data_IF_406670339519
#
_entry.id   IF_406670339519
#
_cell.length_a   1.000
_cell.length_b   1.000
_cell.length_c   1.000
_cell.angle_alpha   90.00
_cell.angle_beta   90.00
_cell.angle_gamma   90.00
#
_symmetry.space_group_name_H-M   'P 1'
#
loop_
_entity.id
_entity.type
_entity.pdbx_description
1 polymer ?
#
# COMPACT_ATOMS: atom_id res chain seq x y z
N UNK A 1 -14.33 -12.03 17.07
CA UNK A 1 -13.56 -12.52 16.18
C UNK A 1 -12.68 -11.71 15.22
N UNK A 2 -11.47 -11.13 15.07
CA UNK A 2 -10.92 -10.66 13.99
C UNK A 2 -10.77 -11.06 12.67
N UNK A 3 -11.69 -10.64 11.76
CA UNK A 3 -12.03 -11.65 10.53
C UNK A 3 -10.61 -11.10 10.10
N UNK A 4 -10.11 -11.52 9.41
CA UNK A 4 -8.55 -11.27 8.55
C UNK A 4 -9.22 -11.13 7.21
N UNK A 5 -8.14 -9.71 6.92
CA UNK A 5 -8.58 -8.62 5.39
C UNK A 5 -7.07 -9.15 4.66
N UNK A 6 -7.17 -9.34 3.59
CA UNK A 6 -6.29 -9.22 2.59
C UNK A 6 -6.62 -7.94 1.60
N UNK A 7 -5.93 -7.21 1.68
CA UNK A 7 -5.75 -6.21 0.86
C UNK A 7 -4.70 -5.96 -0.40
N UNK A 8 -5.06 -5.76 -1.62
CA UNK A 8 -4.50 -6.33 -2.79
C UNK A 8 -4.26 -4.60 -3.57
N UNK A 9 -3.18 -3.87 -3.64
CA UNK A 9 -3.10 -2.75 -3.65
C UNK A 9 -2.35 -2.06 -4.88
N UNK A 10 -2.07 -1.46 -6.24
CA UNK A 10 -0.75 -0.75 -7.12
C UNK A 10 0.19 -0.55 -5.95
N UNK A 11 1.49 -0.37 -6.86
CA UNK A 11 2.81 0.14 -5.72
C UNK A 11 2.70 1.13 -5.83
N UNK A 12 2.14 1.86 -6.49
CA UNK A 12 1.82 3.52 -6.82
C UNK A 12 0.99 3.54 -8.10
N UNK A 13 0.26 4.94 -7.93
CA UNK A 13 -0.52 5.04 -9.11
C UNK A 13 -0.13 5.09 -10.44
N UNK A 14 -1.18 4.70 -11.45
CA UNK A 14 -0.47 4.86 -12.83
C UNK A 14 -0.07 6.67 -13.01
N UNK A 15 1.27 6.21 -13.40
CA UNK A 15 2.47 7.44 -13.74
C UNK A 15 3.40 7.77 -13.74
N UNK A 16 3.84 8.87 -13.93
CA UNK A 16 5.21 8.76 -14.08
C UNK A 16 5.56 9.69 -12.27
N UNK A 17 6.47 8.75 -11.27
CA UNK A 17 6.59 9.50 -9.92
C UNK A 17 7.18 10.37 -10.29
N UNK A 18 7.70 11.08 -11.09
CA UNK A 18 8.02 13.14 -10.77
C UNK A 18 6.90 13.76 -11.13
N UNK A 19 6.04 13.19 -11.35
CA UNK A 19 4.60 13.78 -11.66
C UNK A 19 3.97 14.48 -9.85
N UNK A 20 3.36 15.66 -10.09
CA UNK A 20 2.84 16.39 -8.52
C UNK A 20 1.47 15.62 -7.89
N UNK A 21 1.12 15.07 -9.26
CA UNK A 21 -0.21 14.65 -9.03
C UNK A 21 -0.63 13.26 -8.64
N UNK A 22 0.88 12.69 -9.22
CA UNK A 22 0.87 11.09 -8.41
C UNK A 22 1.77 11.12 -7.15
N UNK A 23 2.48 11.55 -6.87
CA UNK A 23 3.28 12.25 -5.67
C UNK A 23 1.95 12.22 -4.23
N UNK A 24 1.57 13.09 -4.62
CA UNK A 24 0.05 13.62 -3.78
C UNK A 24 -0.59 12.47 -3.74
N UNK A 25 -1.08 11.58 -4.68
CA UNK A 25 -1.62 10.38 -4.05
C UNK A 25 -1.45 9.49 -3.63
N UNK A 26 -0.09 8.85 -3.37
CA UNK A 26 0.87 8.69 -2.96
C UNK A 26 0.66 9.21 -1.41
N UNK A 27 1.27 10.23 -1.41
CA UNK A 27 0.82 10.73 -0.15
C UNK A 27 -0.32 10.43 0.75
N UNK A 28 -1.53 10.61 0.07
CA UNK A 28 -2.68 10.25 0.44
C UNK A 28 -3.23 8.69 1.02
N UNK A 29 -2.85 7.79 -0.15
CA UNK A 29 -2.62 6.99 0.48
C UNK A 29 -2.12 5.97 1.72
N UNK A 30 -0.40 6.89 1.67
CA UNK A 30 0.31 6.20 2.95
C UNK A 30 -0.43 6.96 3.95
N UNK A 31 -1.21 8.41 3.87
CA UNK A 31 -1.79 8.57 5.40
C UNK A 31 -3.16 8.32 5.42
N UNK A 32 -3.95 7.10 4.56
CA UNK A 32 -5.15 6.31 4.94
C UNK A 32 -4.34 4.88 5.23
N UNK A 33 -3.34 4.77 4.95
CA UNK A 33 -2.97 3.31 5.38
C UNK A 33 -2.08 3.14 6.72
N UNK A 34 -1.19 3.89 6.48
CA UNK A 34 -0.38 3.73 7.60
C UNK A 34 0.39 5.25 8.38
N UNK A 35 0.25 6.34 7.82
CA UNK A 35 1.20 7.33 8.65
C UNK A 35 -0.19 8.03 9.69
N UNK A 36 -1.46 8.47 8.93
CA UNK A 36 -2.07 9.42 10.07
C UNK A 36 -2.13 8.66 11.10
N UNK A 37 -3.28 9.17 12.14
CA UNK A 37 -3.37 8.78 13.06
C UNK A 37 -4.69 8.05 13.20
N UNK A 38 -5.59 8.49 12.20
CA UNK A 38 -6.82 7.68 11.84
C UNK A 38 -6.58 6.90 10.51
N UNK A 39 -5.12 6.59 10.18
CA UNK A 39 -4.56 5.18 9.46
C UNK A 39 -5.48 4.13 9.61
N UNK A 40 -5.81 3.37 8.58
CA UNK A 40 -5.53 1.70 8.71
C UNK A 40 -5.01 1.09 9.92
N UNK A 41 -3.38 0.69 9.66
CA UNK A 41 -2.50 0.33 10.64
C UNK A 41 -2.68 1.11 12.12
N UNK A 42 -3.11 2.55 12.60
CA UNK A 42 -2.48 3.06 13.63
C UNK A 42 -4.18 2.75 14.35
N UNK A 43 -5.39 2.87 13.31
CA UNK A 43 -6.90 2.36 14.10
C UNK A 43 -6.54 0.91 14.54
N UNK A 44 -5.89 0.10 13.91
CA UNK A 44 -5.54 -1.56 14.30
C UNK A 44 -4.69 -1.57 15.66
N UNK A 45 -3.57 -0.57 15.61
CA UNK A 45 -2.72 -0.76 16.88
C UNK A 45 -3.57 -0.10 17.83
N UNK A 46 -4.00 1.47 17.97
CA UNK A 46 -5.30 1.63 18.91
C UNK A 46 -6.17 0.12 19.29
N UNK A 47 -6.79 -0.38 18.26
CA UNK A 47 -7.59 -1.34 19.08
C UNK A 47 -6.72 -2.44 19.55
N UNK A 48 -5.70 -2.79 19.32
CA UNK A 48 -4.97 -3.64 19.89
C UNK A 48 -4.25 -3.65 21.19
N UNK A 49 -4.29 -2.07 21.46
CA UNK A 49 -3.74 -1.46 22.60
C UNK A 49 -4.73 -1.16 23.79
N UNK A 50 -5.95 -0.80 23.29
CA UNK A 50 -7.12 -0.86 24.10
C UNK A 50 -7.40 -2.32 24.68
N UNK A 51 -7.61 -3.54 23.47
CA UNK A 51 -7.68 -4.61 24.27
C UNK A 51 -6.57 -5.01 25.28
N UNK A 52 -5.49 -4.71 25.19
CA UNK A 52 -4.37 -4.94 25.96
C UNK A 52 -4.87 -4.65 27.47
N UNK A 53 -4.97 -3.04 27.20
CA UNK A 53 -5.60 -2.60 28.79
C UNK A 53 -6.77 -3.16 29.55
N UNK A 54 -7.80 -3.49 28.53
CA UNK A 54 -8.99 -4.12 29.05
C UNK A 54 -8.22 -5.78 29.50
N UNK A 55 -7.45 -6.62 29.28
CA UNK A 55 -7.08 -7.44 29.68
C UNK A 55 -6.28 -7.35 30.89
N UNK A 56 -5.45 -6.48 30.56
CA UNK A 56 -4.72 -6.14 31.90
C UNK A 56 -5.59 -5.58 33.41
N UNK A 57 -6.55 -5.20 32.75
CA UNK A 57 -7.01 -4.69 34.32
C UNK A 57 -8.56 -5.81 34.52
N UNK A 58 -8.36 -6.81 33.77
CA UNK A 58 -9.05 -8.01 33.95
C UNK A 58 -10.36 -7.66 33.66
N UNK A 59 -10.62 -6.53 33.09
CA UNK A 59 -12.50 -6.31 32.57
C UNK A 59 -13.20 -7.15 32.03
N UNK A 60 -14.13 -7.90 32.65
CA UNK A 60 -14.97 -8.92 32.16
C UNK A 60 -15.18 -8.44 30.46
N UNK A 61 -15.41 -9.24 29.81
CA UNK A 61 -15.52 -9.38 28.18
C UNK A 61 -16.81 -9.09 27.94
N UNK A 62 -17.93 -9.08 28.91
CA UNK A 62 -19.42 -8.36 28.75
C UNK A 62 -19.49 -6.83 28.50
N UNK A 63 -18.35 -6.34 29.27
CA UNK A 63 -18.23 -4.88 29.88
C UNK A 63 -17.22 -4.67 29.05
N UNK A 64 -16.73 -5.19 27.98
CA UNK A 64 -16.13 -4.58 27.02
C UNK A 64 -16.75 -3.21 25.94
N UNK A 65 -17.58 -3.48 25.89
CA UNK A 65 -18.24 -2.69 24.79
C UNK A 65 -18.60 -0.78 25.12
N UNK A 66 -18.50 -1.19 26.44
CA UNK A 66 -18.52 0.25 28.14
C UNK A 66 -17.62 1.19 27.78
N UNK A 67 -16.35 0.52 27.89
CA UNK A 67 -15.06 0.90 27.92
C UNK A 67 -14.24 0.98 26.73
N UNK A 68 -14.81 0.36 25.57
CA UNK A 68 -13.77 0.37 24.30
C UNK A 68 -13.71 2.02 24.21
N UNK A 69 -14.89 2.59 23.66
CA UNK A 69 -14.86 4.15 23.39
C UNK A 69 -14.19 4.70 24.56
N UNK A 70 -14.31 4.40 26.17
CA UNK A 70 -13.37 5.61 26.62
C UNK A 70 -11.59 5.62 26.62
N UNK A 71 -11.75 4.27 26.01
CA UNK A 71 -9.66 3.60 26.25
C UNK A 71 -9.54 4.63 24.55
N UNK A 72 -10.18 4.18 23.84
CA UNK A 72 -9.89 4.60 22.44
C UNK A 72 -9.74 6.50 22.68
N UNK A 73 -10.47 6.92 23.34
CA UNK A 73 -10.28 8.75 22.97
C UNK A 73 -9.20 8.55 24.06
N UNK A 74 -9.03 8.16 25.20
CA UNK A 74 -6.90 8.42 25.89
C UNK A 74 -6.51 7.57 25.29
N UNK A 75 -6.25 6.91 24.15
CA UNK A 75 -5.25 6.57 23.22
C UNK A 75 -3.91 6.96 23.08
N UNK A 76 -3.96 8.31 22.68
CA UNK A 76 -3.31 9.36 22.13
C UNK A 76 -2.18 8.63 21.40
N UNK A 77 -0.76 8.92 21.93
CA UNK A 77 0.14 8.44 20.94
C UNK A 77 0.33 6.99 21.53
N UNK A 78 -0.42 6.61 22.49
CA UNK A 78 0.34 5.34 23.15
C UNK A 78 0.14 3.95 22.45
N UNK A 79 -0.54 3.69 21.65
CA UNK A 79 -0.98 2.86 20.35
C UNK A 79 0.73 2.37 19.92
N UNK A 80 0.91 3.27 19.93
CA UNK A 80 2.83 3.54 18.79
C UNK A 80 3.79 2.80 19.82
N UNK A 81 3.40 2.34 20.62
CA UNK A 81 4.23 1.25 21.14
C UNK A 81 3.67 -0.70 21.05
N UNK A 82 2.67 -0.39 20.30
CA UNK A 82 2.19 -1.86 19.46
C UNK A 82 2.93 -1.76 18.19
N UNK A 83 3.54 -3.06 18.62
CA UNK A 83 4.74 -2.98 17.36
C UNK A 83 3.59 -2.89 15.64
N UNK A 84 4.24 -2.68 14.71
CA UNK A 84 3.32 -2.55 13.37
C UNK A 84 3.15 -4.01 12.58
N UNK A 85 3.65 -5.08 12.76
CA UNK A 85 3.90 -6.22 12.48
C UNK A 85 2.69 -6.94 13.54
N UNK A 86 2.09 -6.86 14.68
CA UNK A 86 0.96 -7.06 15.11
C UNK A 86 -0.30 -6.78 14.02
N UNK A 87 -0.29 -5.44 13.65
CA UNK A 87 -1.83 -5.31 12.80
C UNK A 87 -1.84 -6.66 11.86
N UNK A 88 -0.58 -7.02 11.14
CA UNK A 88 -0.88 -8.11 10.22
C UNK A 88 -1.64 -9.64 10.50
N UNK A 89 -1.72 -9.65 11.87
CA UNK A 89 -2.66 -10.28 12.28
C UNK A 89 -4.23 -10.49 12.18
N UNK A 90 -4.82 -9.25 11.53
CA UNK A 90 -5.51 -8.73 11.16
C UNK A 90 -5.80 -8.23 10.03
N UNK A 91 -4.87 -7.92 8.88
CA UNK A 91 -4.94 -7.19 7.80
C UNK A 91 -3.53 -7.48 7.09
N UNK A 92 -3.61 -8.53 5.62
CA UNK A 92 -2.55 -8.33 4.39
C UNK A 92 -2.49 -7.49 4.04
N UNK A 93 -1.42 -6.61 3.60
CA UNK A 93 -1.42 -5.97 2.26
C UNK A 93 -0.17 -6.52 1.48
N UNK A 94 -0.87 -6.30 0.64
CA UNK A 94 -0.03 -6.57 -1.02
C UNK A 94 -0.24 -5.99 -1.85
N UNK A 95 1.11 -6.08 -3.00
CA UNK A 95 1.01 -5.83 -4.40
C UNK A 95 0.83 -6.62 -5.05
N UNK A 96 1.28 -6.44 -6.49
CA UNK A 96 1.79 -7.15 -7.39
C UNK A 96 2.79 -7.15 -8.05
N UNK A 97 3.59 -7.75 -8.48
CA UNK A 97 4.96 -7.18 -9.29
C UNK A 97 5.64 -8.36 -10.15
N UNK A 98 6.27 -8.41 -10.77
CA UNK A 98 6.88 -9.53 -11.83
C UNK A 98 8.17 -8.94 -12.62
N UNK A 99 8.97 -9.60 -13.04
CA UNK A 99 10.23 -9.50 -13.39
C UNK A 99 10.17 -10.23 -14.84
N UNK A 100 11.43 -9.63 -15.68
CA UNK A 100 11.72 -10.40 -17.14
C UNK A 100 13.26 -9.88 -17.21
N UNK A 101 13.72 -10.60 -18.61
CA UNK A 101 14.88 -10.19 -19.50
C UNK A 101 14.34 -9.01 -20.35
N UNK A 102 15.36 -8.37 -20.69
CA UNK A 102 15.13 -7.33 -21.98
C UNK A 102 16.84 -6.79 -22.31
N UNK A 103 16.78 -7.70 -23.59
CA UNK A 103 18.38 -7.25 -23.51
C UNK A 103 19.71 -7.96 -22.93
N UNK A 104 19.19 -8.89 -22.36
CA UNK A 104 19.98 -9.88 -21.38
C UNK A 104 20.17 -9.15 -20.12
N UNK A 105 19.75 -8.34 -19.44
CA UNK A 105 19.13 -6.94 -18.59
C UNK A 105 18.09 -7.72 -17.94
N UNK A 106 18.19 -7.78 -16.49
CA UNK A 106 16.87 -8.34 -15.61
C UNK A 106 16.05 -6.44 -15.53
N UNK A 107 14.75 -6.90 -15.79
CA UNK A 107 13.87 -5.87 -15.61
C UNK A 107 12.53 -6.18 -15.04
N UNK A 108 12.12 -5.12 -14.10
CA UNK A 108 10.90 -5.49 -13.46
C UNK A 108 9.50 -4.29 -13.27
N UNK A 109 8.20 -4.67 -12.96
CA UNK A 109 7.68 -3.50 -13.13
C UNK A 109 6.90 -4.35 -12.15
N UNK A 110 5.54 -3.18 -11.56
CA UNK A 110 4.58 -3.69 -10.54
C UNK A 110 3.62 -4.55 -12.12
N UNK A 111 2.57 -4.94 -11.68
CA UNK A 111 1.21 -5.80 -12.32
C UNK A 111 0.40 -4.42 -11.47
N UNK A 112 -0.28 -3.13 -12.30
CA UNK A 112 -0.75 -2.52 -11.89
C UNK A 112 -2.37 -3.17 -11.52
N UNK A 113 -2.72 -3.05 -10.66
CA UNK A 113 -3.92 -3.61 -9.71
C UNK A 113 -4.83 -2.10 -10.37
N UNK A 114 -5.68 -2.56 -11.33
CA UNK A 114 -6.76 -1.57 -11.74
C UNK A 114 -8.25 -1.49 -11.31
N UNK A 115 -8.22 -2.98 -10.57
CA UNK A 115 -9.53 -3.71 -10.01
C UNK A 115 -10.06 -2.92 -9.15
N UNK A 116 -11.40 -2.77 -9.24
CA UNK A 116 -12.37 -2.04 -8.04
C UNK A 116 -13.33 -3.70 -7.99
N UNK A 117 -12.90 -4.40 -6.76
CA UNK A 117 -13.39 -5.76 -6.54
C UNK A 117 -13.27 -5.87 -5.09
N UNK A 118 -14.25 -6.19 -4.48
CA UNK A 118 -14.20 -6.41 -2.92
C UNK A 118 -15.13 -8.03 -2.91
N UNK A 119 -14.49 -8.76 -2.27
CA UNK A 119 -15.14 -9.96 -1.75
C UNK A 119 -15.16 -10.28 -0.28
N UNK A 120 -16.31 -10.94 -0.05
CA UNK A 120 -16.69 -10.74 1.57
C UNK A 120 -17.42 -11.93 1.73
N UNK A 121 -16.67 -13.15 2.61
CA UNK A 121 -17.25 -14.27 3.31
C UNK A 121 -16.90 -15.25 2.07
N UNK A 122 -16.89 -15.13 1.26
CA UNK A 122 -17.32 -15.92 -0.06
C UNK A 122 -18.22 -16.37 -0.21
N UNK A 123 -19.25 -15.16 0.50
CA UNK A 123 -20.39 -15.10 -0.10
C UNK A 123 -21.15 -13.86 -1.34
N UNK A 124 -20.19 -12.67 -0.53
CA UNK A 124 -20.43 -11.24 -1.61
C UNK A 124 -19.62 -11.39 -2.38
N UNK A 125 -19.71 -10.44 -3.74
CA UNK A 125 -18.92 -9.59 -4.52
C UNK A 125 -19.31 -8.57 -5.00
N UNK A 126 -18.48 -7.42 -4.51
CA UNK A 126 -18.89 -6.20 -4.95
C UNK A 126 -17.82 -5.82 -6.11
N UNK A 127 -18.17 -5.62 -7.55
CA UNK A 127 -17.24 -5.44 -8.56
C UNK A 127 -17.64 -4.16 -9.11
N UNK A 128 -17.01 -3.14 -9.55
CA UNK A 128 -17.40 -1.81 -10.08
C UNK A 128 -16.71 -1.50 -11.04
N UNK A 129 -16.79 0.42 -10.82
CA UNK A 129 -15.89 1.69 -11.15
C UNK A 129 -15.05 2.48 -10.12
N UNK A 130 -16.06 2.56 -9.24
CA UNK A 130 -15.79 2.89 -8.22
C UNK A 130 -14.55 2.68 -7.31
N UNK A 131 -13.53 3.45 -7.33
CA UNK A 131 -12.26 3.28 -5.99
C UNK A 131 -12.58 3.43 -5.19
N UNK A 132 -11.70 3.09 -3.95
CA UNK A 132 -11.63 3.20 -2.66
C UNK A 132 -11.33 5.26 -2.29
N UNK A 133 -11.95 5.93 -2.95
CA UNK A 133 -11.71 7.34 -2.82
C UNK A 133 -13.04 8.07 -2.40
N UNK A 134 -13.06 9.52 -2.56
CA UNK A 134 -13.83 10.36 -2.38
C UNK A 134 -14.63 10.77 -3.35
N UNK A 135 -13.51 10.74 -4.92
CA UNK A 135 -13.92 11.14 -5.93
C UNK A 135 -15.13 10.23 -6.33
N UNK A 136 -15.22 8.98 -6.10
CA UNK A 136 -15.51 7.32 -6.50
C UNK A 136 -17.03 7.58 -5.57
N UNK A 137 -16.85 7.36 -4.24
CA UNK A 137 -17.59 6.91 -3.26
C UNK A 137 -18.66 8.45 -3.04
N UNK A 138 -18.47 9.85 -2.50
CA UNK A 138 -19.30 10.76 -2.36
C UNK A 138 -20.29 10.95 -3.25
N UNK A 139 -20.21 10.08 -4.15
CA UNK A 139 -21.77 10.97 -5.42
C UNK A 139 -21.86 12.05 -5.68
N UNK A 140 -20.93 12.57 -5.64
CA UNK A 140 -21.04 14.22 -5.96
C UNK A 140 -19.53 14.64 -6.79
N UNK A 141 -18.58 13.42 -7.03
CA UNK A 141 -17.58 13.25 -7.78
C UNK A 141 -17.67 12.72 -8.85
N UNK A 142 -16.75 11.31 -9.60
CA UNK A 142 -17.31 10.84 -10.47
C UNK A 142 -18.20 9.97 -10.54
N UNK A 143 -19.13 9.89 -11.65
CA UNK A 143 -20.37 8.85 -11.96
C UNK A 143 -19.92 7.29 -12.16
N UNK A 144 -20.01 6.59 -11.07
CA UNK A 144 -19.41 5.26 -11.18
C UNK A 144 -20.86 4.39 -10.94
N UNK A 145 -20.51 2.83 -11.33
CA UNK A 145 -21.43 1.57 -11.57
C UNK A 145 -20.76 0.90 -10.81
N UNK A 146 -21.38 0.19 -9.87
CA UNK A 146 -21.40 -1.16 -9.32
C UNK A 146 -22.25 -2.08 -9.30
N UNK A 147 -21.88 -3.54 -9.06
CA UNK A 147 -22.93 -4.51 -9.01
C UNK A 147 -22.57 -5.28 -7.99
N UNK A 148 -23.38 -5.62 -6.91
CA UNK A 148 -23.69 -6.61 -6.18
C UNK A 148 -23.94 -8.04 -6.42
N UNK A 149 -23.35 -8.97 -6.41
CA UNK A 149 -23.63 -10.32 -6.85
C UNK A 149 -23.23 -11.48 -5.72
N UNK A 150 -24.36 -11.79 -5.70
CA UNK A 150 -24.97 -12.83 -4.95
C UNK A 150 -25.45 -14.13 -5.19
N UNK A 151 -25.54 -15.36 -5.83
CA UNK A 151 -25.89 -16.39 -6.07
C UNK A 151 -26.58 -17.25 -5.05
N UNK A 152 -27.47 -18.05 -5.81
CA UNK A 152 -28.33 -18.77 -4.98
C UNK A 152 -27.65 -20.37 -4.53
N UNK A 153 -26.60 -20.32 -5.30
CA UNK A 153 -25.52 -21.57 -5.51
C UNK A 153 -25.30 -21.44 -3.60
N UNK A 154 -25.28 -22.61 -3.15
CA UNK A 154 -24.49 -22.36 -1.68
C UNK A 154 -23.45 -23.80 -1.73
N UNK A 155 -22.91 -23.46 -0.72
CA UNK A 155 -21.77 -24.30 -0.14
C UNK A 155 -21.85 -24.18 1.50
N UNK A 156 -21.16 -25.28 2.15
CA UNK A 156 -20.93 -25.31 3.49
C UNK A 156 -18.73 -25.60 3.60
N UNK A 157 -17.98 -24.57 4.09
CA UNK A 157 -17.02 -24.45 3.96
C UNK A 157 -16.22 -24.36 5.28
N UNK A 158 -15.18 -25.16 5.35
CA UNK A 158 -14.38 -23.96 6.88
C UNK A 158 -13.03 -23.18 6.36
N UNK A 159 -13.65 -22.22 6.66
CA UNK A 159 -12.78 -20.82 6.15
C UNK A 159 -11.87 -20.68 6.70
N UNK A 160 -11.44 -21.09 8.32
CA UNK A 160 -10.72 -20.74 9.44
C UNK A 160 -10.00 -21.97 9.71
N UNK A 161 -10.06 -22.95 9.24
CA UNK A 161 -9.78 -24.14 9.85
C UNK A 161 -10.14 -24.35 11.33
N UNK A 162 -11.29 -23.92 11.63
CA UNK A 162 -11.86 -24.54 13.17
C UNK A 162 -12.71 -25.58 13.17
N UNK A 163 -12.57 -26.61 11.95
CA UNK A 163 -13.55 -27.47 11.20
C UNK A 163 -15.15 -27.12 11.47
N UNK A 164 -16.02 -25.58 11.67
CA UNK A 164 -16.74 -25.48 11.51
C UNK A 164 -17.23 -24.89 10.41
N UNK A 165 -18.26 -25.62 9.75
CA UNK A 165 -17.70 -25.17 8.00
C UNK A 165 -19.28 -23.53 8.20
N UNK A 166 -18.99 -22.72 7.49
CA UNK A 166 -19.12 -21.45 7.53
C UNK A 166 -20.39 -21.35 5.64
N UNK A 167 -21.68 -20.92 5.66
CA UNK A 167 -22.20 -21.30 4.74
C UNK A 167 -21.31 -19.85 3.43
N UNK A 168 -21.34 -20.47 2.41
CA UNK A 168 -19.78 -19.90 1.13
C UNK A 168 -21.20 -19.17 0.03
N UNK A 169 -21.10 -18.99 -0.97
CA UNK A 169 -21.61 -19.11 -2.30
C UNK A 169 -20.48 -19.36 -3.42
N UNK A 170 -20.99 -20.00 -4.54
CA UNK A 170 -19.94 -20.27 -5.25
C UNK A 170 -19.51 -19.90 -6.24
N UNK A 171 -20.10 -18.87 -6.65
CA UNK A 171 -19.83 -17.66 -7.24
C UNK A 171 -18.43 -17.11 -6.89
N UNK A 172 -18.47 -16.27 -5.48
CA UNK A 172 -18.01 -15.53 -4.69
C UNK A 172 -16.56 -16.67 -4.55
N UNK A 173 -16.45 -17.76 -3.64
CA UNK A 173 -15.54 -18.88 -3.65
C UNK A 173 -14.72 -18.72 -4.78
N UNK A 174 -15.53 -19.32 -6.01
CA UNK A 174 -14.51 -19.54 -7.40
C UNK A 174 -13.83 -18.41 -7.76
N UNK A 175 -15.10 -17.03 -7.80
CA UNK A 175 -13.36 -15.98 -8.36
C UNK A 175 -12.38 -15.82 -7.00
N UNK A 176 -12.83 -15.49 -5.88
CA UNK A 176 -11.53 -15.50 -5.21
C UNK A 176 -10.46 -16.67 -5.64
N UNK A 177 -10.59 -18.19 -5.54
CA UNK A 177 -9.65 -18.68 -5.43
C UNK A 177 -8.96 -18.85 -7.09
N UNK A 178 -9.81 -18.49 -7.99
CA UNK A 178 -9.51 -18.35 -9.33
C UNK A 178 -8.54 -16.95 -9.11
N UNK A 179 -8.95 -16.27 -8.59
CA UNK A 179 -7.64 -14.93 -8.47
C UNK A 179 -6.77 -15.10 -7.26
N UNK A 180 -6.67 -15.97 -6.75
CA UNK A 180 -5.66 -16.15 -5.50
C UNK A 180 -4.65 -16.94 -6.53
N UNK A 181 -5.38 -17.92 -7.31
CA UNK A 181 -4.27 -19.43 -7.90
C UNK A 181 -3.75 -18.47 -9.04
N UNK A 182 -4.18 -17.48 -9.77
CA UNK A 182 -3.24 -16.61 -10.90
C UNK A 182 -2.36 -15.80 -10.44
N UNK A 183 -2.69 -15.15 -9.36
CA UNK A 183 -1.65 -14.28 -8.69
C UNK A 183 -0.65 -15.04 -7.88
N UNK A 184 -0.94 -16.30 -7.23
CA UNK A 184 -0.05 -16.77 -6.68
C UNK A 184 0.80 -17.92 -7.50
N UNK A 185 0.35 -17.60 -8.77
CA UNK A 185 1.38 -18.23 -9.99
C UNK A 185 2.17 -19.37 -9.69
N UNK A 186 3.66 -19.69 -9.27
CA UNK A 186 4.06 -20.96 -9.05
C UNK A 186 4.19 -21.62 -7.81
N UNK A 187 3.66 -20.34 -7.02
CA UNK A 187 3.18 -20.45 -5.38
C UNK A 187 1.74 -21.20 -4.82
N UNK A 188 0.94 -20.87 -5.94
CA UNK A 188 -0.48 -22.18 -5.99
C UNK A 188 -0.82 -23.20 -5.62
N UNK A 189 0.75 -24.33 -5.79
CA UNK A 189 0.26 -25.67 -5.17
C UNK A 189 0.84 -25.71 -3.53
N UNK A 190 1.76 -24.70 -3.18
CA UNK A 190 1.87 -24.64 -2.03
C UNK A 190 1.08 -24.14 -0.78
N UNK A 191 -0.06 -23.55 -1.42
CA UNK A 191 -0.67 -22.60 -1.28
C UNK A 191 -2.38 -23.14 -1.19
N UNK A 192 -2.62 -24.83 -1.30
CA UNK A 192 -3.39 -25.17 -1.56
C UNK A 192 -4.80 -25.16 -0.63
N UNK A 193 -4.26 -24.86 0.70
CA UNK A 193 -5.01 -24.89 2.25
C UNK A 193 -5.35 -23.39 2.54
N UNK A 194 -4.59 -22.60 1.52
CA UNK A 194 -4.86 -21.26 1.81
C UNK A 194 -6.10 -20.83 0.81
N UNK A 195 -5.62 -21.50 -0.32
CA UNK A 195 -7.37 -21.45 -1.56
C UNK A 195 -8.04 -21.72 -1.00
N UNK A 196 -8.49 -22.67 -0.07
CA UNK A 196 -9.60 -23.44 0.88
C UNK A 196 -9.88 -22.53 1.74
N UNK A 197 -9.33 -22.46 2.64
CA UNK A 197 -9.52 -21.60 4.18
C UNK A 197 -8.50 -19.99 3.94
N UNK A 198 -9.25 -19.22 3.39
CA UNK A 198 -8.50 -18.10 3.96
C UNK A 198 -8.49 -17.46 4.71
N UNK A 199 -9.56 -17.31 5.67
CA UNK A 199 -9.41 -16.73 7.32
C UNK A 199 -8.52 -18.19 7.77
N UNK A 200 -7.97 -18.96 8.17
CA UNK A 200 -7.37 -19.84 8.72
C UNK A 200 -5.71 -19.13 8.80
N UNK A 201 -5.53 -19.38 9.98
CA UNK A 201 -3.80 -18.35 10.70
C UNK A 201 -2.81 -18.95 9.57
N UNK A 202 -2.80 -20.38 9.60
CA UNK A 202 -1.23 -20.63 8.52
C UNK A 202 -1.72 -20.59 7.25
N UNK A 203 -3.04 -20.03 6.40
CA UNK A 203 -2.75 -19.55 5.15
C UNK A 203 -2.48 -18.31 4.85
N UNK A 204 -3.05 -17.33 5.85
CA UNK A 204 -2.51 -15.91 5.69
C UNK A 204 -1.03 -16.01 5.81
N UNK A 205 -0.66 -16.54 7.07
CA UNK A 205 0.85 -16.16 7.44
C UNK A 205 1.58 -17.01 6.31
N UNK A 206 1.33 -18.20 5.55
CA UNK A 206 2.00 -18.75 4.32
C UNK A 206 1.76 -17.63 3.35
N UNK A 207 1.06 -17.00 3.08
CA UNK A 207 0.49 -15.68 1.97
C UNK A 207 1.58 -14.76 2.53
N UNK A 208 2.01 -14.17 3.31
CA UNK A 208 2.50 -13.06 3.88
C UNK A 208 4.37 -13.57 3.97
N UNK A 209 4.72 -14.52 4.11
CA UNK A 209 5.21 -15.17 3.97
C UNK A 209 6.40 -15.29 2.51
N UNK A 210 5.61 -15.73 1.82
CA UNK A 210 5.57 -15.44 0.64
C UNK A 210 6.11 -13.83 -0.12
N UNK A 211 4.78 -13.12 0.10
CA UNK A 211 4.68 -11.77 -0.34
C UNK A 211 6.30 -11.11 0.51
N UNK A 212 6.86 -11.00 1.27
CA UNK A 212 8.09 -10.71 2.17
C UNK A 212 9.16 -11.18 1.73
N UNK A 213 9.64 -12.70 1.29
CA UNK A 213 10.81 -13.45 0.62
C UNK A 213 10.31 -12.91 -1.13
N UNK A 214 9.25 -12.75 -1.55
CA UNK A 214 9.85 -11.82 -3.02
C UNK A 214 9.81 -9.98 -2.99
N UNK A 215 9.39 -9.41 -1.80
CA UNK A 215 9.86 -8.01 -1.41
C UNK A 215 11.31 -8.30 -1.31
N UNK A 216 11.74 -8.91 -0.60
CA UNK A 216 13.82 -8.93 -0.54
C UNK A 216 14.40 -9.48 -1.23
N UNK A 217 13.62 -10.26 -2.27
CA UNK A 217 14.44 -10.36 -3.67
C UNK A 217 14.02 -9.45 -4.26
N UNK A 218 13.29 -8.69 -4.89
CA UNK A 218 12.97 -7.53 -5.09
C UNK A 218 14.06 -6.50 -5.11
N UNK A 219 14.00 -6.26 -4.02
CA UNK A 219 14.59 -4.95 -3.21
C UNK A 219 16.11 -5.28 -3.30
N UNK A 220 17.17 -6.57 -3.49
CA UNK A 220 18.30 -6.87 -3.07
C UNK A 220 18.63 -6.98 -4.90
N UNK A 221 17.80 -7.62 -5.81
CA UNK A 221 18.40 -7.06 -7.12
C UNK A 221 18.09 -5.59 -7.80
N UNK A 222 17.03 -4.92 -7.25
CA UNK A 222 16.57 -3.93 -7.77
C UNK A 222 16.92 -2.60 -7.31
N UNK A 223 17.29 -1.88 -7.55
CA UNK A 223 18.16 -0.87 -6.68
C UNK A 223 17.04 0.36 -6.61
N UNK A 224 16.09 0.90 -7.47
CA UNK A 224 15.34 1.66 -8.06
C UNK A 224 13.73 1.17 -7.51
N UNK A 225 13.39 0.51 -6.73
CA UNK A 225 11.92 0.01 -6.46
C UNK A 225 11.55 0.55 -5.11
N UNK A 226 10.24 1.19 -4.61
CA UNK A 226 9.38 1.78 -3.34
C UNK A 226 10.20 0.33 -2.11
N UNK A 227 10.19 1.13 -1.58
CA UNK A 227 10.72 0.19 -0.34
C UNK A 227 10.76 0.39 1.73
N UNK A 228 10.25 -0.76 2.52
CA UNK A 228 10.88 0.36 3.48
C UNK A 228 11.84 0.43 4.40
N UNK A 229 13.12 0.31 3.41
CA UNK A 229 14.70 0.86 4.35
C UNK A 229 15.48 1.56 3.23
N UNK A 230 16.35 2.53 3.51
CA UNK A 230 17.08 2.94 2.51
C UNK A 230 18.22 1.85 1.93
N UNK A 231 18.65 2.41 0.81
CA UNK A 231 19.88 1.23 0.75
C UNK A 231 20.66 1.91 1.41
N UNK A 232 21.93 1.09 2.19
CA UNK A 232 23.07 2.23 2.89
C UNK A 232 24.38 2.57 1.57
N UNK A 233 24.97 3.80 1.62
CA UNK A 233 25.35 4.08 0.90
C UNK A 233 26.76 3.11 0.43
N UNK A 234 27.34 3.47 -0.62
CA UNK A 234 27.99 2.45 -1.30
C UNK A 234 28.67 2.74 -0.91
N UNK A 235 29.99 1.93 0.37
CA UNK A 235 30.75 2.26 0.91
C UNK A 235 32.08 2.12 2.34
N UNK A 236 30.26 1.99 2.97
CA UNK A 236 30.76 1.33 4.30
C UNK A 236 30.27 -0.33 3.92
N UNK A 237 31.30 -1.00 4.83
CA UNK A 237 31.35 -2.66 4.06
C UNK A 237 30.42 -3.28 5.12
N UNK A 238 29.31 -2.58 5.53
CA UNK A 238 27.66 -3.64 5.63
C UNK A 238 27.22 -4.31 5.21
N UNK A 239 27.76 -5.96 5.34
CA UNK A 239 26.73 -7.07 5.26
C UNK A 239 24.98 -6.33 5.09
N UNK A 240 24.25 -7.00 4.62
CA UNK A 240 23.03 -6.86 4.95
C UNK A 240 23.12 -8.22 6.48
N UNK A 241 22.54 -7.19 7.42
CA UNK A 241 22.14 -7.87 8.87
C UNK A 241 20.84 -7.36 9.46
N UNK A 242 19.82 -8.64 9.06
CA UNK A 242 18.39 -8.31 9.39
C UNK A 242 18.00 -7.47 10.43
N UNK A 243 19.02 -7.33 11.79
CA UNK A 243 18.76 -6.66 12.85
C UNK A 243 19.71 -5.09 12.94
N UNK A 244 19.05 -4.24 12.67
CA UNK A 244 19.20 -2.97 13.11
C UNK A 244 17.44 -2.07 13.42
N UNK A 245 17.99 -1.79 14.69
CA UNK A 245 16.93 -1.35 15.73
C UNK A 245 16.88 0.34 14.95
N UNK A 246 16.34 0.92 15.41
CA UNK A 246 16.46 2.07 14.73
C UNK A 246 17.44 3.04 15.53
N UNK A 247 18.33 3.48 15.25
CA UNK A 247 19.44 4.08 15.59
C UNK A 247 18.64 6.01 16.03
N UNK A 248 18.30 6.51 17.09
CA UNK A 248 18.25 7.76 17.24
C UNK A 248 19.90 8.21 16.60
N UNK A 249 19.90 9.05 16.18
CA UNK A 249 20.79 10.31 15.96
C UNK A 249 21.00 10.73 14.24
N UNK A 250 20.60 11.78 14.26
CA UNK A 250 20.78 13.03 12.98
C UNK A 250 21.53 12.85 11.95
N UNK A 251 21.37 12.22 10.86
CA UNK A 251 22.10 11.89 9.38
C UNK A 251 21.65 10.86 8.54
N UNK A 252 20.67 9.98 8.64
CA UNK A 252 19.77 9.54 7.79
C UNK A 252 18.86 10.30 7.08
N UNK A 253 19.24 9.81 5.49
CA UNK A 253 18.13 11.04 3.82
C UNK A 253 18.88 9.76 3.29
N UNK A 254 18.07 8.75 2.99
CA UNK A 254 16.57 8.81 2.13
C UNK A 254 15.80 7.43 2.71
N UNK A 255 14.56 7.84 2.87
CA UNK A 255 13.22 7.50 2.27
C UNK A 255 13.02 8.30 0.71
N UNK A 256 13.42 7.60 0.06
CA UNK A 256 12.61 8.07 -1.54
C UNK A 256 13.17 7.24 -2.29
N UNK A 257 12.90 7.03 -3.68
CA UNK A 257 13.15 6.49 -4.99
C UNK A 257 12.13 7.78 -6.05
N UNK A 258 12.28 9.10 -5.33
CA UNK A 258 11.56 10.44 -6.11
C UNK A 258 10.43 10.90 -6.44
N UNK A 259 10.11 11.78 -6.51
CA UNK A 259 10.55 12.95 -5.69
C UNK A 259 10.04 13.23 -4.82
N UNK A 260 10.61 13.96 -3.70
CA UNK A 260 9.87 14.97 -2.36
C UNK A 260 9.98 16.02 -3.64
N UNK A 261 8.96 16.54 -3.73
CA UNK A 261 8.49 17.54 -4.45
C UNK A 261 8.92 19.28 -3.55
N UNK A 262 9.15 19.57 -2.88
CA UNK A 262 9.36 21.12 -2.38
C UNK A 262 8.52 22.24 -2.87
N UNK A 263 7.79 22.52 -2.24
CA UNK A 263 6.50 23.62 -3.25
C UNK A 263 6.97 24.51 -3.36
N UNK A 264 8.19 24.87 -2.80
CA UNK A 264 9.12 26.10 -3.19
C UNK A 264 10.46 26.42 -3.99
N UNK A 265 11.10 25.22 -4.44
CA UNK A 265 12.65 25.11 -4.61
C UNK A 265 12.27 24.35 -6.40
N UNK A 266 12.45 25.25 -6.95
CA UNK A 266 12.53 25.41 -8.62
C UNK A 266 13.36 24.34 -9.41
N UNK A 267 14.39 23.87 -8.20
CA UNK A 267 15.72 23.36 -8.86
C UNK A 267 16.13 22.02 -8.59
N UNK A 268 15.48 20.73 -8.33
CA UNK A 268 15.76 19.40 -8.59
C UNK A 268 15.33 18.88 -9.62
N UNK A 269 15.71 19.48 -10.87
CA UNK A 269 15.39 18.97 -12.37
C UNK A 269 16.40 18.02 -12.38
N UNK A 270 17.25 17.44 -11.52
CA UNK A 270 18.91 16.76 -11.66
C UNK A 270 18.29 15.22 -11.31
N UNK A 271 17.40 15.16 -10.28
CA UNK A 271 16.99 13.77 -10.14
C UNK A 271 16.06 12.78 -11.34
N UNK A 272 15.62 13.65 -12.22
CA UNK A 272 14.63 12.93 -12.93
C UNK A 272 15.99 12.15 -13.90
N UNK A 273 16.90 12.67 -14.08
CA UNK A 273 17.78 12.00 -14.84
C UNK A 273 18.22 10.54 -14.43
N UNK A 274 18.38 9.92 -13.00
CA UNK A 274 18.26 8.87 -12.27
C UNK A 274 16.71 8.34 -11.89
N UNK A 275 15.93 8.46 -12.72
CA UNK A 275 14.91 7.46 -12.29
C UNK A 275 14.69 6.65 -13.77
N UNK A 276 13.97 5.47 -13.44
CA UNK A 276 13.72 4.31 -14.03
C UNK A 276 13.03 4.70 -15.79
N UNK A 277 12.23 5.93 -15.53
CA UNK A 277 12.11 6.32 -16.79
C UNK A 277 12.51 7.30 -17.74
N UNK A 278 13.64 7.66 -17.33
CA UNK A 278 14.68 8.27 -17.83
C UNK A 278 15.45 7.40 -18.81
N UNK A 279 16.31 7.92 -20.35
CA UNK A 279 16.77 7.32 -20.84
C UNK A 279 17.92 7.54 -20.32
N UNK A 280 18.85 8.23 -19.87
CA UNK A 280 19.91 9.00 -18.93
C UNK A 280 20.25 7.79 -18.18
N UNK A 281 18.96 7.48 -16.90
CA UNK A 281 19.21 6.42 -16.31
C UNK A 281 19.80 5.14 -16.92
N UNK A 282 18.84 4.67 -17.74
CA UNK A 282 19.32 3.38 -18.11
C UNK A 282 20.72 2.97 -19.09
N UNK A 283 21.32 4.07 -19.73
CA UNK A 283 22.61 4.53 -20.43
C UNK A 283 23.63 4.81 -19.14
N UNK A 284 23.73 4.87 -17.86
CA UNK A 284 24.01 5.24 -16.68
C UNK A 284 24.29 4.05 -16.05
N UNK A 285 23.26 3.14 -15.85
CA UNK A 285 23.12 1.69 -14.91
C UNK A 285 23.87 0.97 -15.53
N UNK A 286 25.12 0.56 -14.52
CA UNK A 286 26.16 -0.11 -14.95
C UNK A 286 25.05 -1.87 -14.63
N UNK A 287 25.60 -2.46 -15.52
CA UNK A 287 25.14 -3.61 -15.73
C UNK A 287 26.03 -4.91 -14.55
N UNK A 288 26.32 -4.53 -13.42
CA UNK A 288 27.47 -4.88 -12.72
C UNK A 288 26.10 -4.66 -11.52
N UNK A 289 25.33 -3.66 -11.54
CA UNK A 289 24.19 -3.61 -10.03
C UNK A 289 22.98 -4.40 -9.91
N UNK A 290 22.84 -5.46 -11.13
CA UNK A 290 22.04 -6.58 -10.50
C UNK A 290 22.97 -7.45 -9.62
N UNK A 291 23.61 -7.38 -8.74
CA UNK A 291 24.35 -8.37 -7.87
C UNK A 291 22.82 -8.58 -7.61
N UNK A 292 23.02 -10.22 -7.27
CA UNK A 292 21.75 -11.58 -7.25
C UNK A 292 20.97 -11.63 -8.06
N UNK A 293 21.23 -11.61 -9.30
CA UNK A 293 20.03 -11.67 -10.48
C UNK A 293 19.60 -13.11 -10.33
N UNK A 294 20.57 -14.07 -10.23
CA UNK A 294 19.96 -15.18 -9.78
C UNK A 294 18.93 -15.85 -8.48
N UNK A 295 18.92 -15.11 -7.97
CA UNK A 295 17.99 -14.98 -7.17
C UNK A 295 16.55 -14.71 -7.55
N UNK A 296 16.39 -14.14 -8.46
CA UNK A 296 15.05 -13.99 -9.58
C UNK A 296 14.19 -15.34 -9.45
N UNK A 297 15.06 -16.63 -9.87
CA UNK A 297 14.40 -17.68 -9.94
C UNK A 297 13.85 -18.60 -8.75
N UNK A 298 14.38 -17.61 -7.68
CA UNK A 298 13.55 -18.08 -6.37
C UNK A 298 12.09 -17.33 -6.04
N UNK A 299 12.20 -16.52 -6.84
CA UNK A 299 10.24 -15.73 -6.54
C UNK A 299 9.26 -16.65 -7.07
N UNK A 300 7.99 -16.48 -6.14
CA UNK A 300 7.33 -17.29 -6.18
C UNK A 300 5.92 -17.07 -6.38
N UNK A 301 5.15 -16.90 -7.89
CA UNK A 301 3.68 -15.71 -8.02
C UNK A 301 4.23 -14.71 -8.28
N UNK A 302 3.19 -13.42 -7.79
CA UNK A 302 2.95 -12.09 -7.92
C UNK A 302 3.33 -11.42 -6.91
N UNK A 303 2.46 -11.88 -5.35
CA UNK A 303 2.34 -11.02 -4.25
C UNK A 303 4.07 -10.42 -3.87
N UNK A 304 3.99 -9.26 -3.31
CA UNK A 304 4.79 -8.45 -2.78
C UNK A 304 4.12 -8.13 -1.43
N UNK A 305 4.82 -7.86 -0.33
CA UNK A 305 4.50 -7.43 0.75
C UNK A 305 4.34 -5.61 0.49
N UNK A 306 3.25 -5.07 1.11
CA UNK A 306 3.80 -3.72 0.80
C UNK A 306 4.70 -3.31 1.51
N UNK A 307 5.45 -1.80 1.03
CA UNK A 307 6.53 -1.40 1.72
C UNK A 307 5.52 0.03 2.42
N UNK A 308 4.95 -0.24 3.58
CA UNK A 308 4.90 0.37 4.68
C UNK A 308 5.57 1.32 5.28
N UNK A 309 6.66 1.10 5.34
CA UNK A 309 7.84 2.17 5.29
C UNK A 309 8.82 3.25 4.12
N UNK A 310 8.02 2.82 3.45
CA UNK A 310 7.96 3.79 2.28
C UNK A 310 7.84 5.35 1.90
N UNK A 311 8.20 6.48 1.93
CA UNK A 311 7.89 7.58 2.12
C UNK A 311 7.68 8.28 3.55
N UNK A 312 7.86 7.75 4.78
CA UNK A 312 8.15 7.80 6.07
C UNK A 312 8.85 9.41 6.09
N UNK A 313 8.24 9.99 7.17
CA UNK A 313 8.44 11.54 7.23
C UNK A 313 8.85 12.29 5.82
N UNK A 314 8.29 11.71 4.90
CA UNK A 314 8.68 12.61 3.66
C UNK A 314 6.85 13.77 3.77
N UNK A 315 7.21 15.17 3.52
CA UNK A 315 5.58 15.57 3.14
C UNK A 315 5.70 16.05 2.00
N UNK A 316 4.68 14.94 1.33
CA UNK A 316 4.59 15.17 -0.41
C UNK A 316 3.28 15.70 -0.70
N UNK A 317 2.61 16.61 0.26
CA UNK A 317 1.32 17.30 -0.21
C UNK A 317 1.63 18.31 -0.83
N UNK A 318 1.20 18.52 -2.50
CA UNK A 318 1.69 19.33 -2.84
C UNK A 318 0.27 20.03 -2.77
N UNK A 319 0.36 21.71 -3.00
CA UNK A 319 -0.82 22.73 -2.93
C UNK A 319 -1.41 22.79 -4.38
N UNK A 320 -1.98 21.82 -5.05
CA UNK A 320 -3.20 21.79 -6.13
C UNK A 320 -4.16 22.05 -5.75
N UNK A 321 -5.27 22.31 -6.59
CA UNK A 321 -6.84 22.13 -6.10
C UNK A 321 -7.13 21.28 -5.63
N UNK A 322 -7.16 20.45 -4.50
CA UNK A 322 -7.55 19.85 -3.71
C UNK A 322 -8.95 18.80 -3.71
N UNK A 323 -9.94 20.06 -4.33
CA UNK A 323 -11.11 19.85 -4.41
C UNK A 323 -11.09 18.52 -5.59
N UNK A 324 -9.86 18.14 -6.88
CA UNK A 324 -10.40 17.24 -7.64
C UNK A 324 -9.78 15.77 -7.07
N UNK A 325 -9.66 15.44 -5.74
CA UNK A 325 -8.84 14.51 -5.51
C UNK A 325 -9.08 13.90 -4.04
N UNK A 326 -9.86 15.01 -3.08
CA UNK A 326 -10.33 14.73 -2.14
C UNK A 326 -10.98 16.32 -1.28
N UNK A 327 -12.03 16.09 -0.47
CA UNK A 327 -12.68 17.30 -0.08
C UNK A 327 -12.05 17.19 1.30
N UNK A 328 -11.56 18.89 1.78
CA UNK A 328 -11.30 18.70 2.53
C UNK A 328 -11.90 20.00 3.91
N UNK A 329 -12.85 20.25 4.45
CA UNK A 329 -13.30 21.00 5.27
C UNK A 329 -12.26 21.95 5.68
N UNK A 330 -11.49 23.09 4.96
CA UNK A 330 -10.97 23.99 5.44
C UNK A 330 -11.09 25.13 6.35
N UNK A 331 -10.93 24.60 7.58
CA UNK A 331 -10.90 25.88 8.70
C UNK A 331 -9.56 26.87 8.89
N UNK A 332 -10.13 27.76 8.62
CA UNK A 332 -8.90 28.50 8.63
C UNK A 332 -7.87 29.35 7.12
N UNK A 333 -7.98 30.50 7.30
CA UNK A 333 -7.34 31.67 6.19
C UNK A 333 -6.34 31.42 5.49
N UNK A 334 -5.96 31.09 4.69
CA UNK A 334 -4.87 31.45 3.79
C UNK A 334 -5.39 32.11 2.29
N UNK A 335 -5.40 33.43 2.23
CA UNK A 335 -5.65 33.78 0.92
C UNK A 335 -3.76 34.04 0.40
N UNK A 336 -3.79 33.32 -0.98
CA UNK A 336 -2.41 33.14 -1.68
C UNK A 336 -3.12 33.15 -3.26
N UNK A 337 -2.92 34.50 -3.70
CA UNK A 337 -3.35 35.03 -4.95
C UNK A 337 -2.81 33.98 -5.87
N UNK A 338 -4.25 33.81 -6.81
CA UNK A 338 -3.77 32.95 -7.98
C UNK A 338 -4.23 33.94 -9.27
N UNK A 339 -3.29 34.51 -9.41
CA UNK A 339 -3.58 35.21 -11.17
C UNK A 339 -2.17 35.47 -11.76
N UNK A 340 -1.79 34.86 -12.87
CA UNK A 340 -1.42 35.37 -14.11
C UNK A 340 -1.68 34.45 -15.02
N UNK A 341 -2.83 35.29 -15.65
CA UNK A 341 -3.25 35.28 -16.93
C UNK A 341 -2.79 36.45 -18.12
N UNK A 342 -1.84 36.36 -19.03
CA UNK A 342 -1.82 36.96 -19.60
C UNK A 342 -3.16 36.89 -20.40
N UNK A 343 -3.64 38.27 -20.89
CA UNK A 343 -4.44 38.72 -21.71
C UNK A 343 -3.83 39.87 -22.57
N UNK A 344 -3.54 39.16 -23.57
CA UNK A 344 -2.88 39.82 -25.26
C UNK A 344 -4.12 40.60 -25.43
N UNK A 345 -4.27 41.98 -25.34
CA UNK A 345 -4.60 42.93 -26.10
C UNK A 345 -4.20 43.53 -26.68
N UNK A 346 -4.64 44.27 -27.75
CA UNK A 346 -3.61 45.03 -29.07
C UNK A 346 -4.47 46.37 -28.72
N UNK A 347 -3.34 47.60 -28.49
CA UNK A 347 -4.06 48.74 -28.90
C UNK A 347 -3.71 49.64 -30.39
N UNK A 348 -4.85 49.50 -30.75
CA UNK A 348 -5.03 50.17 -32.33
C UNK A 348 -5.68 51.43 -31.67
N UNK A 349 -4.40 52.22 -32.78
CA UNK A 349 -4.92 53.70 -32.41
C UNK A 349 -6.45 54.30 -32.92
N UNK A 350 -6.93 55.23 -32.11
CA UNK A 350 -7.36 56.05 -32.74
C UNK A 350 -7.94 56.84 -30.86
N UNK A 351 -8.23 58.43 -31.24
CA UNK A 351 -7.69 59.49 -31.45
C UNK A 351 -6.53 60.44 -31.39
#
# INVERSE_FOLDING_TARGET
>A
MLRTEMDMLPVFPEGRLDDPTIVSQIHLTRQSLVFDSHSLLNRIRCSLWVKQQLEEKQVPRKEWHRRILELEKGCDDSYLNIDIEACYTSVTLLNLRDHGELNGQPVTEQIYVHSKLMIVDDRWVLVGSANINDRSLLGSGDSELAVTIADTAHSFNDLDGTGTPAPCRNFARELRQNAWRKWMGSAAAECEEALDKPAWRASWEKIQAIAKDNARIFDAVFNFIPRNKPKPKKGTGENYSDDISPSQEGGDVPASIWPVMTANQSNNLTDRENMPFSEIFWHSYNSNSFANRHRLNEIKGYFTALSTGWTSGEDNLIPYNMRLIAQRDFLGSDESKISMNEIVENEERLS
#
